data_IF_503155369062
#
_entry.id   IF_503155369062
#
_cell.length_a   1.000
_cell.length_b   1.000
_cell.length_c   1.000
_cell.angle_alpha   90.00
_cell.angle_beta   90.00
_cell.angle_gamma   90.00
#
_symmetry.space_group_name_H-M   'P 1'
#
loop_
_entity.id
_entity.type
_entity.pdbx_description
1 polymer ?
#
# COMPACT_ATOMS: atom_id res chain seq x y z
N UNK A 1 -8.87 -8.23 -25.45
CA UNK A 1 -8.09 -8.15 -24.36
C UNK A 1 -8.35 -6.67 -23.72
N UNK A 2 -8.48 -6.86 -22.57
CA UNK A 2 -8.51 -5.80 -21.43
C UNK A 2 -7.59 -5.12 -20.60
N UNK A 3 -7.27 -4.02 -20.41
CA UNK A 3 -6.42 -3.48 -19.40
C UNK A 3 -7.58 -2.64 -18.39
N UNK A 4 -6.88 -3.14 -16.87
CA UNK A 4 -8.19 -2.32 -16.04
C UNK A 4 -6.94 -1.50 -15.12
N UNK A 5 -7.46 -0.35 -14.53
CA UNK A 5 -7.03 0.38 -13.65
C UNK A 5 -7.82 1.09 -12.24
N UNK A 6 -7.27 0.58 -11.39
CA UNK A 6 -7.99 1.30 -9.59
C UNK A 6 -7.37 1.87 -9.12
N UNK A 7 -7.94 2.81 -8.82
CA UNK A 7 -7.51 4.47 -8.24
C UNK A 7 -7.37 3.77 -6.81
N UNK A 8 -6.97 5.12 -5.76
CA UNK A 8 -6.01 4.73 -4.41
C UNK A 8 -7.67 4.61 -3.74
N UNK A 9 -8.49 5.15 -4.09
CA UNK A 9 -9.97 4.93 -3.01
C UNK A 9 -10.36 3.44 -3.46
N UNK A 10 -10.13 3.19 -4.79
CA UNK A 10 -10.71 1.20 -4.78
C UNK A 10 -9.74 0.08 -4.20
N UNK A 11 -8.52 0.88 -3.50
CA UNK A 11 -7.56 0.01 -3.06
C UNK A 11 -7.70 0.61 -1.44
N UNK A 12 -8.33 0.91 -0.76
CA UNK A 12 -8.75 1.62 0.60
C UNK A 12 -8.20 0.66 1.66
N UNK A 13 -8.77 -0.11 1.25
CA UNK A 13 -8.49 -1.24 2.26
C UNK A 13 -9.40 -2.68 1.98
N UNK A 14 -9.41 -3.82 2.92
CA UNK A 14 -9.40 -5.14 2.51
C UNK A 14 -10.97 -5.22 1.53
N UNK A 15 -11.75 -4.63 2.26
CA UNK A 15 -13.24 -4.91 1.55
C UNK A 15 -13.12 -4.28 0.16
N UNK A 16 -12.70 -3.00 -0.14
CA UNK A 16 -12.49 -2.50 -1.42
C UNK A 16 -11.40 -3.55 -2.57
N UNK A 17 -10.39 -4.26 -1.98
CA UNK A 17 -9.81 -5.16 -2.66
C UNK A 17 -10.52 -6.64 -2.87
N UNK A 18 -12.01 -6.61 -2.22
CA UNK A 18 -12.31 -8.31 -2.39
C UNK A 18 -13.15 -7.62 -3.95
N UNK A 19 -13.88 -6.38 -3.67
CA UNK A 19 -15.08 -5.71 -4.99
C UNK A 19 -13.86 -5.71 -5.92
N UNK A 20 -12.60 -5.34 -5.92
CA UNK A 20 -11.74 -5.20 -6.99
C UNK A 20 -11.46 -6.57 -7.69
N UNK A 21 -11.02 -8.00 -6.92
CA UNK A 21 -11.29 -8.79 -6.79
C UNK A 21 -12.07 -9.33 -7.94
N UNK A 22 -13.64 -9.34 -7.24
CA UNK A 22 -14.98 -9.81 -7.92
C UNK A 22 -15.22 -9.07 -9.62
N UNK A 23 -14.33 -7.38 -9.76
CA UNK A 23 -14.62 -7.26 -10.70
C UNK A 23 -13.61 -8.05 -11.62
N UNK A 24 -12.59 -7.95 -11.47
CA UNK A 24 -11.24 -8.47 -12.37
C UNK A 24 -11.71 -10.05 -12.74
N UNK A 25 -12.17 -10.63 -11.87
CA UNK A 25 -12.92 -12.15 -11.79
C UNK A 25 -14.12 -12.23 -13.12
N UNK A 26 -14.72 -11.92 -13.23
CA UNK A 26 -16.15 -11.07 -13.94
C UNK A 26 -16.04 -11.46 -15.38
N UNK A 27 -14.65 -10.82 -15.97
CA UNK A 27 -14.28 -11.20 -16.99
C UNK A 27 -12.95 -11.61 -17.51
N UNK A 28 -12.72 -12.73 -17.64
CA UNK A 28 -11.54 -13.24 -18.36
C UNK A 28 -10.82 -12.67 -19.22
N UNK A 29 -11.28 -11.50 -19.69
CA UNK A 29 -10.40 -10.68 -20.75
C UNK A 29 -9.65 -9.78 -20.00
N UNK A 30 -9.82 -9.47 -18.75
CA UNK A 30 -9.37 -8.46 -17.86
C UNK A 30 -8.10 -9.45 -17.49
N UNK A 31 -7.04 -9.14 -18.05
CA UNK A 31 -5.69 -9.85 -17.80
C UNK A 31 -4.32 -8.72 -17.46
N UNK A 32 -4.77 -7.59 -17.02
CA UNK A 32 -3.70 -6.63 -16.91
C UNK A 32 -4.32 -5.98 -15.43
N UNK A 33 -3.97 -5.62 -14.37
CA UNK A 33 -4.53 -5.05 -13.49
C UNK A 33 -3.40 -3.89 -13.22
N UNK A 34 -3.70 -2.80 -13.25
CA UNK A 34 -2.94 -1.54 -12.76
C UNK A 34 -3.55 -0.99 -11.44
N UNK A 35 -2.94 -1.34 -10.45
CA UNK A 35 -2.88 -0.74 -9.09
C UNK A 35 -2.52 0.31 -8.88
N UNK A 36 -3.01 1.68 -7.99
CA UNK A 36 -2.36 2.74 -7.66
C UNK A 36 -2.00 1.93 -5.96
N UNK A 37 -1.20 3.28 -5.08
CA UNK A 37 -1.12 2.87 -3.60
C UNK A 37 -2.65 2.97 -2.89
N UNK A 38 -3.03 2.42 -1.73
CA UNK A 38 -3.80 2.45 -1.05
C UNK A 38 -4.30 4.07 -0.97
N UNK A 39 -5.76 4.18 -1.24
CA UNK A 39 -6.09 5.78 -0.99
C UNK A 39 -6.52 6.05 1.08
N UNK A 40 -7.21 7.34 1.23
CA UNK A 40 -7.79 7.36 2.22
C UNK A 40 -8.83 6.31 2.70
N UNK A 41 -9.19 5.97 3.78
CA UNK A 41 -10.52 4.81 4.10
C UNK A 41 -11.21 5.59 4.73
N UNK A 42 -11.21 6.54 5.30
CA UNK A 42 -12.33 7.91 5.47
C UNK A 42 -11.82 9.23 5.31
N UNK A 43 -13.15 9.89 5.63
CA UNK A 43 -12.72 11.46 5.49
C UNK A 43 -11.46 12.09 6.50
N UNK A 44 -10.28 12.38 6.45
CA UNK A 44 -9.43 12.96 7.95
C UNK A 44 -8.64 11.73 7.81
N UNK A 45 -8.14 10.43 7.01
CA UNK A 45 -7.27 9.47 6.94
C UNK A 45 -6.05 10.14 5.77
N UNK A 46 -4.58 9.85 6.71
CA UNK A 46 -3.64 9.91 5.85
C UNK A 46 -3.44 8.74 4.50
N UNK A 47 -2.99 9.68 3.05
CA UNK A 47 -2.66 8.73 1.89
C UNK A 47 -1.39 8.33 2.15
N UNK A 48 -1.17 6.43 1.87
CA UNK A 48 0.16 6.07 2.16
C UNK A 48 1.14 6.88 1.19
N UNK A 49 0.89 7.42 -0.25
CA UNK A 49 1.81 8.31 -0.46
C UNK A 49 2.42 9.64 -0.08
N UNK A 50 1.61 9.83 0.80
CA UNK A 50 1.81 11.38 1.78
C UNK A 50 2.49 10.91 2.96
N UNK A 51 2.58 9.77 3.35
CA UNK A 51 3.78 8.96 4.81
C UNK A 51 4.36 8.40 4.08
N UNK A 52 4.84 8.30 2.70
CA UNK A 52 5.93 7.85 2.08
C UNK A 52 6.54 9.37 1.72
N UNK A 53 6.30 10.45 1.44
CA UNK A 53 7.07 11.46 0.88
C UNK A 53 7.40 11.98 2.14
N UNK A 54 6.81 11.76 3.58
CA UNK A 54 6.80 12.30 4.88
C UNK A 54 8.34 11.82 5.32
N UNK A 55 8.27 10.05 5.31
CA UNK A 55 9.59 9.26 5.41
C UNK A 55 10.51 9.81 4.86
N UNK A 56 10.30 10.11 3.53
CA UNK A 56 11.75 10.03 2.61
C UNK A 56 12.51 11.71 2.94
N UNK A 57 11.14 12.83 3.97
CA UNK A 57 11.68 13.87 4.20
C UNK A 57 12.17 13.75 5.52
N UNK A 58 11.76 12.79 6.51
CA UNK A 58 12.07 13.06 8.04
C UNK A 58 13.76 12.08 7.49
N UNK A 59 13.68 10.74 6.60
CA UNK A 59 14.83 10.13 6.47
C UNK A 59 16.35 11.56 5.99
N UNK A 60 15.63 12.39 4.61
CA UNK A 60 16.59 13.35 4.74
C UNK A 60 16.95 14.40 5.42
N UNK A 61 16.36 14.74 6.78
CA UNK A 61 16.69 15.49 7.76
C UNK A 61 17.71 15.20 8.54
N UNK A 62 17.80 13.89 8.20
CA UNK A 62 18.41 12.87 9.71
C UNK A 62 17.56 12.36 10.67
N UNK A 63 16.55 12.91 10.75
CA UNK A 63 15.38 12.36 11.60
C UNK A 63 14.88 11.33 11.51
N UNK A 64 14.29 10.82 12.94
CA UNK A 64 13.78 9.42 13.11
C UNK A 64 12.21 8.72 12.27
N UNK A 65 12.62 8.24 11.23
CA UNK A 65 11.39 7.56 10.23
C UNK A 65 10.42 6.56 10.51
N UNK A 66 11.07 5.83 12.19
CA UNK A 66 10.22 4.64 12.44
C UNK A 66 8.75 5.05 12.57
N UNK A 67 8.43 6.34 13.23
CA UNK A 67 6.91 6.19 13.31
C UNK A 67 6.04 6.41 11.94
N UNK A 68 6.60 6.62 11.29
CA UNK A 68 6.01 7.02 9.88
C UNK A 68 6.16 5.53 8.86
N UNK A 69 7.19 4.79 8.99
CA UNK A 69 7.10 3.60 8.47
C UNK A 69 6.47 2.90 9.40
N UNK A 70 6.15 2.58 10.87
CA UNK A 70 5.37 1.96 11.36
C UNK A 70 3.73 2.20 10.60
N UNK A 71 3.55 3.39 10.47
CA UNK A 71 2.15 3.51 9.76
C UNK A 71 1.87 2.56 8.67
N UNK A 72 2.96 3.19 8.02
CA UNK A 72 3.07 2.40 6.57
C UNK A 72 2.84 1.07 6.90
N UNK A 73 3.84 0.29 7.26
CA UNK A 73 3.41 -1.35 7.59
C UNK A 73 2.38 -1.45 8.38
N UNK A 74 1.29 -0.95 9.15
CA UNK A 74 -0.03 -0.75 9.37
C UNK A 74 -0.96 -1.02 8.77
N UNK A 75 -0.86 -0.28 7.48
CA UNK A 75 -1.16 0.29 6.80
C UNK A 75 -2.26 -1.25 5.08
N UNK A 76 -0.59 -1.55 5.36
CA UNK A 76 -0.56 -3.03 4.24
C UNK A 76 -1.00 -4.20 5.40
N UNK A 77 -0.53 -4.22 6.52
CA UNK A 77 -1.05 -5.65 7.50
C UNK A 77 -2.61 -5.62 7.50
N UNK A 78 -3.01 -4.84 7.93
CA UNK A 78 -4.70 -4.45 7.78
C UNK A 78 -5.13 -4.95 6.46
N UNK A 79 -4.61 -4.65 5.32
CA UNK A 79 -5.10 -5.09 4.18
C UNK A 79 -4.71 -6.60 4.39
N UNK A 80 -3.54 -7.23 4.71
CA UNK A 80 -3.25 -8.30 4.59
C UNK A 80 -3.88 -9.08 5.36
N UNK A 81 -4.04 -9.07 6.45
CA UNK A 81 -5.10 -9.41 7.43
C UNK A 81 -6.72 -9.73 7.04
N UNK A 82 -6.99 -8.27 6.88
CA UNK A 82 -8.62 -8.88 6.43
C UNK A 82 -8.68 -9.25 5.07
N UNK A 83 -7.82 -9.37 4.28
CA UNK A 83 -7.87 -10.53 3.11
C UNK A 83 -7.81 -12.18 3.40
N UNK A 84 -6.99 -12.35 4.63
CA UNK A 84 -6.56 -13.43 5.23
C UNK A 84 -5.83 -13.95 4.23
N UNK A 85 -5.12 -13.61 3.96
CA UNK A 85 -3.11 -13.91 3.48
C UNK A 85 -1.99 -14.54 4.03
N UNK A 86 -2.28 -15.79 4.69
CA UNK A 86 -1.54 -16.05 6.23
C UNK A 86 -0.09 -16.17 5.40
N UNK A 87 -0.52 -16.64 4.10
CA UNK A 87 0.91 -17.17 4.05
C UNK A 87 1.64 -15.82 3.33
N UNK A 88 2.15 -14.92 3.59
CA UNK A 88 1.80 -13.62 2.74
C UNK A 88 2.26 -12.63 3.68
N UNK A 89 4.16 -11.90 3.22
CA UNK A 89 4.01 -10.38 4.13
C UNK A 89 4.76 -9.94 3.26
N UNK A 90 4.85 -8.51 3.80
CA UNK A 90 6.09 -7.05 3.67
C UNK A 90 6.54 -7.16 3.86
N UNK A 91 7.61 -8.06 4.99
CA UNK A 91 8.62 -7.47 5.70
C UNK A 91 9.81 -7.12 5.28
N UNK A 92 10.31 -7.76 4.31
CA UNK A 92 11.06 -8.14 3.71
C UNK A 92 11.28 -6.75 2.78
N UNK A 93 10.22 -6.28 1.59
CA UNK A 93 10.16 -5.49 1.19
C UNK A 93 10.42 -3.83 2.47
N UNK A 94 9.72 -3.81 3.66
CA UNK A 94 9.80 -3.20 4.50
C UNK A 94 11.11 -2.76 4.81
N UNK A 95 11.64 -3.92 5.22
CA UNK A 95 13.33 -3.74 5.69
C UNK A 95 14.49 -3.19 4.87
N UNK A 96 13.74 -3.73 3.26
CA UNK A 96 14.47 -3.09 2.02
C UNK A 96 14.15 -1.91 1.98
N UNK A 97 13.42 -1.20 2.14
CA UNK A 97 12.98 0.36 2.22
C UNK A 97 13.72 0.79 3.46
N UNK A 98 13.86 0.60 4.73
CA UNK A 98 14.46 0.94 5.67
C UNK A 98 15.37 1.30 5.53
N UNK A 99 16.45 0.12 4.89
CA UNK A 99 17.71 0.00 5.09
C UNK A 99 17.99 1.36 3.72
N UNK A 100 17.39 0.72 2.42
CA UNK A 100 17.43 2.27 1.72
C UNK A 100 17.49 3.71 2.44
N UNK A 101 16.61 3.75 2.82
CA UNK A 101 16.75 5.01 3.25
C UNK A 101 16.90 5.75 4.35
N UNK A 102 18.12 5.05 5.28
CA UNK A 102 19.20 4.67 5.87
C UNK A 102 20.50 4.80 5.60
N UNK A 103 20.70 4.62 3.83
CA UNK A 103 22.02 4.41 3.40
C UNK A 103 22.13 5.57 2.09
N UNK A 104 20.55 6.10 1.73
CA UNK A 104 20.96 6.98 0.56
C UNK A 104 18.96 7.75 0.73
N UNK A 105 19.49 8.63 1.78
CA UNK A 105 18.23 9.27 2.27
C UNK A 105 17.88 9.96 1.00
#
# INVERSE_FOLDING_TARGET
MKVVKFGGSSLANAEQFKKVASIVLADKTRRYVIPSAPGKRFNGDIKVTDLLYRMASEAQQGEDFSETLAQIKDRYNEIIEGLELKDFSLDEQFAGIEARMKKDP
#
